data_IF_181635091987
#
_entry.id   IF_181635091987
#
_cell.length_a   1.000
_cell.length_b   1.000
_cell.length_c   1.000
_cell.angle_alpha   90.00
_cell.angle_beta   90.00
_cell.angle_gamma   90.00
#
_symmetry.space_group_name_H-M   'P 1'
#
loop_
_entity.id
_entity.type
_entity.pdbx_description
1 polymer ?
#
# COMPACT_ATOMS: atom_id res chain seq x y z
N UNK A 1 15.23 -31.30 -8.33
CA UNK A 1 14.76 -30.38 -7.94
C UNK A 1 15.99 -29.47 -7.42
N UNK A 2 17.18 -29.94 -7.17
CA UNK A 2 18.60 -29.45 -6.69
C UNK A 2 19.23 -28.87 -7.49
N UNK A 3 18.94 -29.52 -9.01
CA UNK A 3 20.25 -28.60 -10.13
C UNK A 3 19.09 -27.26 -10.29
N UNK A 4 17.67 -27.30 -10.41
CA UNK A 4 17.31 -25.98 -10.44
C UNK A 4 17.45 -25.12 -9.07
N UNK A 5 17.47 -25.06 -8.01
CA UNK A 5 17.53 -24.08 -7.07
C UNK A 5 19.02 -23.66 -7.19
N UNK A 6 19.98 -24.82 -7.65
CA UNK A 6 21.41 -24.39 -8.16
C UNK A 6 21.44 -23.38 -9.29
N UNK A 7 20.80 -23.73 -9.97
CA UNK A 7 20.49 -22.70 -11.15
C UNK A 7 20.01 -21.48 -10.94
N UNK A 8 19.15 -20.97 -10.13
CA UNK A 8 18.85 -20.39 -9.55
C UNK A 8 19.45 -19.16 -8.82
N UNK A 9 20.14 -20.12 -8.09
CA UNK A 9 21.39 -18.93 -7.37
C UNK A 9 22.59 -19.04 -7.53
N UNK A 10 22.65 -19.29 -8.55
CA UNK A 10 23.82 -18.93 -9.59
C UNK A 10 23.68 -18.14 -10.43
N UNK A 11 22.33 -17.87 -11.15
CA UNK A 11 21.84 -16.60 -11.93
C UNK A 11 21.63 -15.63 -10.89
N UNK A 12 21.26 -15.04 -10.06
CA UNK A 12 20.88 -14.46 -8.93
C UNK A 12 22.39 -13.18 -8.71
N UNK A 13 23.28 -13.86 -8.69
CA UNK A 13 24.63 -13.31 -7.97
C UNK A 13 24.90 -12.27 -9.46
N UNK A 14 24.59 -12.95 -10.71
CA UNK A 14 25.17 -12.03 -11.62
C UNK A 14 24.24 -11.06 -12.10
N UNK A 15 22.80 -10.81 -11.92
CA UNK A 15 21.92 -10.13 -12.15
C UNK A 15 21.39 -9.23 -10.70
N UNK A 16 21.71 -9.21 -9.76
CA UNK A 16 22.56 -8.76 -8.33
C UNK A 16 22.92 -7.22 -8.77
N UNK A 17 22.63 -6.65 -9.76
CA UNK A 17 22.59 -4.75 -9.34
C UNK A 17 21.55 -4.91 -8.02
N UNK A 18 21.31 -4.32 -7.47
CA UNK A 18 20.75 -4.03 -5.77
C UNK A 18 19.10 -3.79 -6.23
N UNK A 19 18.75 -4.48 -6.71
CA UNK A 19 17.26 -4.24 -7.45
C UNK A 19 16.28 -3.65 -6.31
N UNK A 20 16.08 -2.58 -6.75
CA UNK A 20 14.94 -1.49 -5.86
C UNK A 20 13.91 -2.61 -5.53
N UNK A 21 13.91 -3.31 -4.25
CA UNK A 21 13.05 -4.47 -4.16
C UNK A 21 11.91 -3.83 -3.45
N UNK A 22 12.02 -2.64 -2.95
CA UNK A 22 10.62 -1.58 -2.17
C UNK A 22 9.34 -1.21 -3.24
N UNK A 23 8.36 -1.13 -2.86
CA UNK A 23 7.31 -0.29 -3.76
C UNK A 23 7.73 0.88 -3.42
N UNK A 24 7.65 1.78 -4.54
CA UNK A 24 7.37 3.46 -4.43
C UNK A 24 6.21 3.94 -4.23
N UNK A 25 5.92 4.92 -3.26
CA UNK A 25 4.93 5.69 -3.28
C UNK A 25 4.59 6.76 -4.51
N UNK A 26 3.19 6.53 -4.71
CA UNK A 26 2.89 7.47 -5.92
C UNK A 26 1.40 8.04 -5.06
N UNK A 27 1.46 9.95 -5.31
CA UNK A 27 0.12 10.26 -4.89
C UNK A 27 -0.91 9.91 -6.15
N UNK A 28 -2.65 9.98 -5.74
CA UNK A 28 -2.97 10.08 -6.85
C UNK A 28 -3.15 11.82 -7.46
N UNK A 29 -3.30 11.80 -8.96
CA UNK A 29 -2.79 12.70 -9.48
C UNK A 29 -4.30 13.75 -9.89
N UNK A 30 -5.39 13.06 -9.10
CA UNK A 30 -6.52 13.73 -8.34
C UNK A 30 -6.67 13.77 -7.11
N UNK A 31 -6.66 15.14 -6.75
CA UNK A 31 -6.22 16.11 -5.69
C UNK A 31 -7.55 16.20 -4.65
N UNK A 32 -8.57 15.68 -5.30
CA UNK A 32 -10.30 15.50 -4.83
C UNK A 32 -10.22 14.33 -4.09
N UNK A 33 -9.59 13.35 -4.56
CA UNK A 33 -9.34 11.75 -3.91
C UNK A 33 -8.51 11.60 -2.60
N UNK A 34 -9.46 11.97 -1.38
CA UNK A 34 -8.22 12.26 0.40
C UNK A 34 -8.40 11.61 0.98
N UNK A 35 -7.52 11.25 1.74
CA UNK A 35 -7.58 10.53 3.40
C UNK A 35 -8.50 11.50 4.38
N UNK A 36 -9.10 10.40 5.58
CA UNK A 36 -10.09 11.39 6.04
C UNK A 36 -9.28 13.01 6.56
N UNK A 37 -8.29 13.59 7.06
CA UNK A 37 -7.78 14.92 7.16
C UNK A 37 -7.88 15.82 5.77
N UNK A 38 -8.26 15.48 4.84
CA UNK A 38 -8.20 16.05 3.52
C UNK A 38 -7.08 15.91 2.61
N UNK A 39 -5.69 15.10 3.40
CA UNK A 39 -4.60 15.11 2.35
C UNK A 39 -4.64 13.68 1.36
N UNK A 40 -3.87 14.30 0.25
CA UNK A 40 -4.19 13.50 -1.43
C UNK A 40 -4.17 11.96 -0.81
N UNK A 41 -4.84 10.85 -1.16
CA UNK A 41 -4.46 9.81 -1.24
C UNK A 41 -3.43 9.04 -1.88
N UNK A 42 -2.69 7.88 -1.91
CA UNK A 42 -2.47 7.34 -2.73
C UNK A 42 -2.11 5.76 -2.61
N UNK A 43 -0.89 5.18 -3.49
CA UNK A 43 -0.42 3.90 -3.38
C UNK A 43 0.73 3.65 -3.75
N UNK A 44 1.55 2.42 -3.07
CA UNK A 44 2.63 2.06 -3.16
C UNK A 44 2.70 1.13 -4.55
N UNK A 45 3.80 0.67 -5.37
CA UNK A 45 3.69 0.15 -6.49
C UNK A 45 5.31 -0.28 -6.84
N UNK A 46 4.90 -1.42 -6.95
CA UNK A 46 6.74 -2.53 -7.48
C UNK A 46 6.27 -2.75 -8.87
N UNK A 47 6.42 -2.43 -9.77
CA UNK A 47 6.32 -2.91 -11.66
C UNK A 47 7.29 -4.39 -11.58
N UNK A 48 6.70 -5.35 -12.27
CA UNK A 48 7.24 -6.27 -13.09
C UNK A 48 7.17 -6.13 -14.29
N UNK A 49 7.88 -5.64 -14.93
CA UNK A 49 7.52 -5.39 -16.85
C UNK A 49 7.55 -6.42 -17.73
N UNK A 50 8.10 -7.96 -17.09
CA UNK A 50 7.78 -9.36 -17.55
C UNK A 50 6.34 -9.54 -17.06
N UNK A 51 5.58 -9.13 -15.97
CA UNK A 51 4.76 -10.21 -15.58
C UNK A 51 3.23 -9.08 -16.71
N UNK A 52 2.11 -10.52 -16.52
CA UNK A 52 0.58 -9.75 -16.76
C UNK A 52 0.06 -9.45 -15.66
N UNK A 53 0.38 -10.27 -14.38
CA UNK A 53 -0.21 -10.54 -12.91
C UNK A 53 0.04 -9.23 -12.01
N UNK A 54 -0.94 -8.79 -11.18
CA UNK A 54 -1.50 -7.21 -10.74
C UNK A 54 -2.14 -8.19 -9.36
N UNK A 55 -1.34 -7.56 -8.10
CA UNK A 55 -1.95 -7.84 -6.61
C UNK A 55 -2.34 -6.46 -6.25
N UNK A 56 -3.04 -6.09 -5.87
CA UNK A 56 -3.79 -4.73 -5.13
C UNK A 56 -4.01 -5.18 -3.96
N UNK A 57 -3.31 -4.94 -2.81
CA UNK A 57 -3.41 -5.19 -1.47
C UNK A 57 -4.32 -3.82 -0.55
N UNK A 58 -5.28 -4.13 -0.30
CA UNK A 58 -6.15 -2.69 0.76
C UNK A 58 -5.43 -3.13 2.12
N UNK A 59 -5.42 -2.47 2.72
CA UNK A 59 -4.39 -1.85 4.26
C UNK A 59 -5.98 -1.81 4.98
N UNK A 60 -5.77 -2.92 6.05
CA UNK A 60 -7.02 -2.76 7.56
C UNK A 60 -6.99 -1.97 7.89
N UNK A 61 -7.30 -1.49 9.16
CA UNK A 61 -7.04 -1.44 10.52
C UNK A 61 -8.62 -0.70 11.32
N UNK A 62 -9.17 -1.30 11.80
CA UNK A 62 -10.62 -0.82 11.92
C UNK A 62 -11.20 0.37 11.18
N UNK A 63 -12.19 1.04 12.07
CA UNK A 63 -13.15 2.09 11.28
C UNK A 63 -13.34 3.39 12.45
N UNK A 64 -13.59 4.24 12.25
CA UNK A 64 -14.28 5.09 13.34
C UNK A 64 -16.03 5.44 12.58
N UNK A 65 -16.98 5.92 13.58
CA UNK A 65 -18.08 5.82 13.11
C UNK A 65 -19.17 6.84 13.73
N UNK A 66 -18.35 7.95 14.47
CA UNK A 66 -19.24 9.51 14.98
C UNK A 66 -17.57 10.66 15.35
N UNK A 67 -17.68 11.34 15.50
CA UNK A 67 -16.86 12.38 15.60
C UNK A 67 -15.76 12.05 16.60
N UNK A 68 -16.44 11.86 17.69
CA UNK A 68 -15.44 11.38 18.98
C UNK A 68 -14.77 10.37 18.47
N UNK A 69 -14.83 9.48 17.55
CA UNK A 69 -14.12 8.35 17.78
C UNK A 69 -13.13 8.03 16.77
N UNK A 70 -13.35 9.16 15.57
CA UNK A 70 -12.70 9.80 14.74
C UNK A 70 -11.80 10.28 14.94
N UNK A 71 -12.28 11.79 16.33
CA UNK A 71 -10.66 13.00 16.57
C UNK A 71 -9.87 12.08 17.78
N UNK A 72 -10.27 10.90 18.71
CA UNK A 72 -9.73 10.19 19.23
C UNK A 72 -8.65 8.99 18.19
N UNK A 73 -8.94 8.30 16.96
CA UNK A 73 -8.72 7.73 16.31
C UNK A 73 -7.56 8.76 15.22
N UNK A 74 -7.57 9.91 15.42
CA UNK A 74 -6.79 10.88 14.59
C UNK A 74 -5.57 11.12 15.72
N UNK A 75 -5.81 11.51 16.87
CA UNK A 75 -4.70 11.55 17.95
C UNK A 75 -3.53 10.40 18.19
N UNK A 76 -4.72 9.31 17.83
CA UNK A 76 -3.83 8.22 18.53
C UNK A 76 -3.21 7.24 17.18
N UNK A 77 -4.13 7.09 16.53
CA UNK A 77 -3.63 6.02 14.65
C UNK A 77 -3.52 7.48 13.54
N UNK A 78 -3.01 8.24 13.91
CA UNK A 78 -3.02 9.17 12.58
C UNK A 78 -2.58 8.78 11.51
N UNK A 79 -1.73 8.06 11.15
CA UNK A 79 -1.23 7.04 9.70
C UNK A 79 -2.27 6.33 9.25
N UNK A 80 -3.52 5.72 9.52
CA UNK A 80 -4.60 5.64 9.26
C UNK A 80 -5.75 6.38 8.95
N UNK A 81 -5.28 7.59 8.62
CA UNK A 81 -6.28 8.90 8.75
C UNK A 81 -5.59 10.08 8.07
N UNK A 82 -4.24 10.22 7.27
CA UNK A 82 -3.64 10.64 7.53
C UNK A 82 -2.60 10.57 6.10
N UNK A 83 -2.52 10.85 5.06
CA UNK A 83 -1.08 10.45 4.13
C UNK A 83 0.74 11.52 5.07
N UNK A 84 0.32 12.30 5.07
CA UNK A 84 1.43 13.28 5.68
C UNK A 84 2.39 12.64 5.95
N UNK A 85 2.55 11.54 6.72
CA UNK A 85 3.72 10.97 7.38
C UNK A 85 4.41 9.31 6.41
N UNK A 86 3.68 9.74 5.00
CA UNK A 86 3.69 8.30 4.88
C UNK A 86 5.29 8.02 4.35
N UNK A 87 6.19 7.30 4.38
CA UNK A 87 7.39 6.70 4.10
C UNK A 87 7.57 6.94 2.23
N UNK A 88 8.46 7.34 1.88
CA UNK A 88 8.39 7.34 -0.26
C UNK A 88 8.52 5.71 -0.40
N UNK A 89 9.19 5.32 0.77
CA UNK A 89 9.01 3.55 -0.31
C UNK A 89 8.50 2.53 0.88
N UNK A 90 8.00 1.22 0.74
CA UNK A 90 7.67 0.64 1.49
C UNK A 90 7.88 -1.12 1.16
N UNK A 91 8.51 -2.08 1.94
CA UNK A 91 8.74 -3.25 1.86
C UNK A 91 7.77 -4.18 1.97
N UNK A 92 7.37 -4.53 0.31
CA UNK A 92 6.43 -5.81 0.73
C UNK A 92 6.82 -7.41 1.18
N UNK A 93 5.78 -7.30 2.08
CA UNK A 93 5.85 -8.48 3.06
C UNK A 93 4.76 -9.81 2.59
N UNK A 94 5.32 -11.08 2.97
CA UNK A 94 4.09 -12.46 2.57
C UNK A 94 3.82 -12.60 1.27
N UNK A 95 2.45 -12.04 0.82
CA UNK A 95 1.98 -12.17 -0.50
C UNK A 95 2.53 -11.00 -1.36
N UNK A 96 2.73 -9.88 -1.16
CA UNK A 96 3.38 -8.47 -1.36
C UNK A 96 5.37 -8.87 -1.83
N UNK A 97 5.77 -9.66 -1.04
CA UNK A 97 7.24 -9.90 -1.49
C UNK A 97 7.58 -10.51 -2.56
N UNK A 98 9.06 -9.66 -3.03
CA UNK A 98 9.32 -9.95 -4.18
C UNK A 98 10.33 -11.22 -4.41
N UNK A 99 10.30 -11.95 -2.93
CA UNK A 99 11.52 -12.93 -2.71
C UNK A 99 10.17 -14.63 -3.26
N UNK A 100 10.93 -14.89 -4.06
CA UNK A 100 10.62 -16.55 -4.30
C UNK A 100 10.46 -17.13 -2.72
N UNK A 101 11.42 -16.85 -2.25
CA UNK A 101 11.68 -17.68 -0.34
C UNK A 101 10.16 -17.26 0.04
N UNK A 102 9.71 -15.93 0.51
CA UNK A 102 8.75 -15.75 1.02
C UNK A 102 7.26 -16.23 -0.06
N UNK A 103 6.78 -15.78 -0.69
CA UNK A 103 5.46 -15.52 -1.93
C UNK A 103 6.13 -16.68 -2.96
N UNK A 104 6.02 -17.67 -3.08
CA UNK A 104 6.55 -18.86 -3.48
C UNK A 104 5.92 -19.03 -5.47
N UNK A 105 4.88 -18.31 -4.98
CA UNK A 105 3.73 -18.32 -6.52
C UNK A 105 3.35 -16.94 -6.87
N UNK A 106 3.95 -15.85 -6.47
CA UNK A 106 3.51 -14.68 -6.98
C UNK A 106 4.17 -13.55 -6.86
N UNK A 107 5.27 -13.69 -6.41
CA UNK A 107 7.01 -13.08 -5.98
C UNK A 107 7.00 -11.97 -7.31
N UNK A 108 6.47 -12.53 -8.66
CA UNK A 108 7.31 -11.53 -9.94
C UNK A 108 5.78 -10.87 -10.39
N UNK A 109 4.44 -10.85 -9.53
CA UNK A 109 3.75 -9.80 -10.42
C UNK A 109 3.81 -8.51 -9.99
N UNK A 110 3.43 -7.53 -10.46
CA UNK A 110 3.15 -6.31 -10.27
C UNK A 110 2.64 -6.01 -8.85
N UNK A 111 2.88 -5.61 -7.76
CA UNK A 111 2.62 -5.18 -6.32
C UNK A 111 2.03 -4.24 -6.48
N UNK A 112 0.69 -3.85 -5.49
CA UNK A 112 0.73 -2.64 -5.89
C UNK A 112 0.38 -2.63 -3.67
N UNK A 113 0.39 -1.92 -3.12
CA UNK A 113 -0.43 -1.57 -1.63
C UNK A 113 -0.96 -0.36 -1.52
N UNK A 114 -2.27 -0.66 -0.96
CA UNK A 114 -3.02 0.72 -0.77
C UNK A 114 -3.06 1.49 0.90
N UNK A 115 -2.63 2.39 1.03
CA UNK A 115 -2.49 2.23 2.81
C UNK A 115 -4.07 2.84 2.68
N UNK A 116 -4.40 2.11 4.20
CA UNK A 116 -5.69 2.75 4.70
C UNK A 116 -5.96 3.45 5.50
N UNK A 117 -6.44 5.01 4.76
CA UNK A 117 -6.77 6.25 5.36
C UNK A 117 -7.58 7.17 5.44
N UNK A 118 -8.90 6.10 5.22
CA UNK A 118 -10.54 6.13 4.82
C UNK A 118 -11.33 6.18 6.42
N UNK A 119 -10.88 5.24 6.82
CA UNK A 119 -11.48 4.86 7.89
C UNK A 119 -12.80 4.58 8.13
N UNK A 120 -13.39 3.82 6.87
CA UNK A 120 -14.98 3.19 6.29
C UNK A 120 -14.74 2.07 5.84
N UNK A 121 -13.93 1.01 6.17
CA UNK A 121 -13.71 -0.03 5.64
C UNK A 121 -13.80 -0.24 3.83
N UNK A 122 -13.29 0.95 3.30
CA UNK A 122 -13.31 0.81 1.58
C UNK A 122 -14.48 0.86 1.50
N UNK A 123 -15.49 1.70 2.38
CA UNK A 123 -17.03 1.67 1.75
C UNK A 123 -17.42 3.24 1.30
N UNK A 124 -16.48 4.34 1.63
CA UNK A 124 -16.92 5.85 1.30
C UNK A 124 -17.29 6.07 -0.53
N UNK A 125 -17.94 6.99 -0.57
CA UNK A 125 -17.86 7.40 -1.54
C UNK A 125 -18.28 9.15 -1.62
N UNK A 126 -18.41 9.21 -0.81
CA UNK A 126 -18.70 11.37 -0.65
C UNK A 126 -17.40 12.29 -0.10
N UNK A 127 -17.59 13.17 -0.84
CA UNK A 127 -16.19 13.64 -0.43
C UNK A 127 -15.81 14.71 0.44
N UNK A 128 -14.96 15.01 1.51
CA UNK A 128 -15.19 16.01 2.43
C UNK A 128 -15.41 17.32 1.81
N UNK A 129 -16.68 17.33 2.51
CA UNK A 129 -17.61 19.28 2.54
C UNK A 129 -17.78 19.91 3.80
N UNK A 130 -17.84 21.27 3.96
CA UNK A 130 -17.72 21.68 5.03
C UNK A 130 -18.94 21.69 6.17
N UNK A 131 -20.00 20.62 5.45
CA UNK A 131 -21.08 20.42 6.11
C UNK A 131 -20.75 18.84 6.98
N UNK A 132 -19.26 18.13 6.55
CA UNK A 132 -19.37 16.84 7.01
C UNK A 132 -18.48 17.24 8.45
N UNK A 133 -18.36 18.26 9.25
CA UNK A 133 -17.55 18.50 10.03
C UNK A 133 -19.15 18.56 11.03
N UNK A 134 -20.10 18.57 10.81
CA UNK A 134 -21.13 19.05 11.60
C UNK A 134 -22.20 17.49 11.65
N UNK A 135 -22.01 16.53 10.44
CA UNK A 135 -22.63 15.61 10.54
C UNK A 135 -22.00 14.67 10.82
N UNK A 136 -20.89 14.43 11.44
CA UNK A 136 -19.62 13.05 12.00
C UNK A 136 -20.04 13.46 13.25
#
# INVERSE_FOLDING_TARGET
>A
MTQVKNLAQSLYPCSAQKLDQDMKLHFLENSSVTCNDGTPAGYYIKESRGSRRWLVFLEGGWYCFSKQNCDTRYDTMRRLMSSTRWPPTRTGTGILSPQPEENPHWWNANMVFIPYCSSDVWSGASLKTEQSESQI
#
